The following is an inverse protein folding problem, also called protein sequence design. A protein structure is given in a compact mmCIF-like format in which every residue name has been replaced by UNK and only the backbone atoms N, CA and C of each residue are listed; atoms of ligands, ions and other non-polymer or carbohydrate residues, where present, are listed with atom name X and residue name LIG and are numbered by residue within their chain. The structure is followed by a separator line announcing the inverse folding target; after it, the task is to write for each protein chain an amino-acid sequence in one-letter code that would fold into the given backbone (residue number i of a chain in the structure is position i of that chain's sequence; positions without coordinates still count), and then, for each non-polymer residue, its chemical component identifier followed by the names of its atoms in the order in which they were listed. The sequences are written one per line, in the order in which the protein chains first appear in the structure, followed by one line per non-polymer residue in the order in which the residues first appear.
data_IF_115558211349
#
_entry.id   IF_115558211349
#
_cell.length_a   1.000
_cell.length_b   1.000
_cell.length_c   1.000
_cell.angle_alpha   90.00
_cell.angle_beta   90.00
_cell.angle_gamma   90.00
#
_symmetry.space_group_name_H-M   'P 1'
#
loop_
_entity.id
_entity.type
_entity.pdbx_description
1 polymer ?
#
# COMPACT_ATOMS: atom_id res chain seq x y z
N UNK A 1 43.20 -9.17 -40.39
CA UNK A 1 42.90 -10.74 -38.64
C UNK A 1 43.34 -9.84 -37.65
N UNK A 2 44.25 -9.02 -37.33
CA UNK A 2 44.54 -8.44 -36.00
C UNK A 2 43.41 -7.44 -35.50
N UNK A 3 43.14 -6.30 -36.62
CA UNK A 3 42.29 -5.57 -36.69
C UNK A 3 40.96 -6.09 -35.93
N UNK A 4 40.42 -6.94 -36.72
CA UNK A 4 39.10 -7.55 -36.29
C UNK A 4 38.88 -7.78 -34.89
N UNK A 5 40.09 -9.09 -34.62
CA UNK A 5 39.92 -9.24 -33.07
C UNK A 5 39.72 -8.07 -31.90
N UNK A 6 40.64 -7.00 -32.64
CA UNK A 6 40.81 -6.01 -31.30
C UNK A 6 39.03 -5.67 -31.28
N UNK A 7 38.51 -5.29 -32.41
CA UNK A 7 37.04 -4.57 -32.48
C UNK A 7 36.55 -5.83 -31.76
N UNK A 8 36.39 -6.92 -31.98
CA UNK A 8 35.40 -7.65 -31.05
C UNK A 8 35.83 -7.98 -29.26
N UNK A 9 37.23 -7.81 -29.21
CA UNK A 9 37.12 -7.31 -27.77
C UNK A 9 36.48 -6.49 -27.54
N UNK A 10 36.82 -4.78 -27.72
CA UNK A 10 36.26 -3.80 -27.70
C UNK A 10 34.68 -3.96 -27.43
N UNK A 11 33.97 -4.89 -28.14
CA UNK A 11 32.81 -4.88 -28.54
C UNK A 11 32.25 -5.64 -26.97
N UNK A 12 32.78 -6.77 -26.77
CA UNK A 12 32.93 -7.48 -25.75
C UNK A 12 33.28 -6.97 -24.15
N UNK A 13 33.99 -6.14 -24.35
CA UNK A 13 34.63 -5.17 -22.77
C UNK A 13 32.94 -3.97 -22.59
N UNK A 14 32.36 -3.16 -23.43
CA UNK A 14 31.50 -2.82 -23.36
C UNK A 14 29.80 -3.47 -22.75
N UNK A 15 30.01 -4.53 -23.39
CA UNK A 15 28.94 -5.73 -22.82
C UNK A 15 28.98 -6.47 -21.80
N UNK A 16 30.17 -6.13 -20.53
CA UNK A 16 30.37 -6.31 -19.31
C UNK A 16 30.23 -5.31 -18.62
N UNK A 17 29.72 -4.08 -19.05
CA UNK A 17 29.64 -3.29 -18.00
C UNK A 17 28.44 -3.29 -17.16
N UNK A 18 28.61 -3.55 -16.08
CA UNK A 18 27.23 -3.60 -15.54
C UNK A 18 26.65 -2.41 -15.65
N UNK A 19 25.26 -2.25 -16.19
CA UNK A 19 24.48 -1.41 -16.32
C UNK A 19 24.07 -1.39 -15.03
N UNK A 20 24.71 -0.83 -14.02
CA UNK A 20 23.88 -0.08 -12.57
C UNK A 20 22.76 0.49 -13.23
N UNK A 21 21.92 0.25 -13.29
CA UNK A 21 20.63 1.19 -12.91
C UNK A 21 20.18 1.49 -11.41
N UNK A 22 21.18 2.22 -10.93
CA UNK A 22 20.77 2.54 -9.19
C UNK A 22 19.45 3.93 -9.41
N UNK A 23 18.25 2.82 -8.93
CA UNK A 23 17.27 3.75 -9.07
C UNK A 23 17.69 4.99 -7.95
N UNK A 24 17.87 5.97 -8.24
CA UNK A 24 17.64 7.31 -7.45
C UNK A 24 16.92 6.71 -6.42
N UNK A 25 17.16 6.68 -5.15
CA UNK A 25 16.03 6.27 -3.80
C UNK A 25 16.22 7.73 -3.31
N UNK A 26 15.41 8.65 -4.18
CA UNK A 26 15.50 10.47 -3.78
C UNK A 26 13.70 10.59 -4.34
N UNK A 27 13.15 9.58 -4.46
CA UNK A 27 11.54 9.71 -5.46
C UNK A 27 10.58 9.98 -3.67
N UNK A 28 11.27 9.67 -2.63
CA UNK A 28 10.93 9.63 -0.97
C UNK A 28 11.44 10.58 -0.55
N UNK A 29 12.04 11.47 -1.03
CA UNK A 29 13.15 12.38 -0.18
C UNK A 29 12.02 13.61 0.44
N UNK A 30 12.25 13.80 1.48
CA UNK A 30 11.07 14.70 2.07
C UNK A 30 9.73 14.22 2.82
N UNK A 31 9.13 13.06 2.61
CA UNK A 31 8.17 12.17 3.20
C UNK A 31 8.62 12.17 4.46
N UNK A 32 7.80 12.00 5.39
CA UNK A 32 7.86 11.66 6.65
C UNK A 32 6.53 10.52 7.24
N UNK A 33 5.33 11.07 6.62
CA UNK A 33 4.44 9.85 7.01
C UNK A 33 3.74 9.43 5.54
N UNK A 34 3.33 8.23 5.01
CA UNK A 34 2.69 7.42 4.43
C UNK A 34 1.48 6.89 4.73
N UNK A 35 0.33 6.91 4.61
CA UNK A 35 -0.85 6.08 4.46
C UNK A 35 -1.01 5.62 3.72
N UNK A 36 -1.24 4.00 4.05
CA UNK A 36 -1.50 3.21 2.69
C UNK A 36 -3.15 2.94 3.21
N UNK A 37 -3.83 3.12 2.13
CA UNK A 37 -5.25 2.66 2.82
C UNK A 37 -5.97 1.67 1.88
N UNK A 38 -6.36 0.86 2.33
CA UNK A 38 -6.87 -0.32 1.11
C UNK A 38 -8.37 -0.69 2.03
N UNK A 39 -8.81 -1.55 1.34
CA UNK A 39 -10.57 -1.71 1.69
C UNK A 39 -10.74 -2.91 2.63
N UNK A 40 -9.65 -3.68 2.58
CA UNK A 40 -9.82 -5.45 3.55
C UNK A 40 -8.50 -5.44 4.16
N UNK A 41 -8.46 -6.06 5.32
CA UNK A 41 -7.28 -6.87 5.92
C UNK A 41 -6.84 -8.02 4.58
N UNK A 42 -5.01 -7.34 4.51
CA UNK A 42 -4.28 -7.43 2.68
C UNK A 42 -4.38 -6.63 2.06
N UNK A 43 -4.89 -5.82 1.64
CA UNK A 43 -5.12 -4.96 0.56
C UNK A 43 -3.62 -3.95 0.64
N UNK A 44 -3.27 -3.78 1.51
CA UNK A 44 -2.36 -2.89 1.43
C UNK A 44 -1.28 -3.90 1.86
N UNK A 45 -0.71 -5.05 2.39
CA UNK A 45 0.11 -5.64 2.37
C UNK A 45 0.32 -6.25 0.94
N UNK A 46 -0.36 -6.54 -0.20
CA UNK A 46 -0.95 -7.40 -1.29
C UNK A 46 -0.30 -6.05 -2.29
N UNK A 47 -0.74 -5.62 -2.08
CA UNK A 47 -1.01 -3.91 -3.35
C UNK A 47 1.02 -3.62 -3.21
N UNK A 48 1.28 -3.01 -1.77
CA UNK A 48 2.73 -2.47 -1.71
C UNK A 48 3.01 -2.98 -0.27
N UNK A 49 3.06 -4.14 0.11
CA UNK A 49 4.44 -4.56 1.53
C UNK A 49 5.49 -4.40 1.14
N UNK A 50 5.72 -4.42 0.01
CA UNK A 50 7.39 -4.57 -0.10
C UNK A 50 7.84 -2.77 -0.67
N UNK A 51 6.79 -1.67 -0.44
CA UNK A 51 7.36 -0.55 -0.82
C UNK A 51 6.76 -0.04 0.86
N UNK A 52 6.11 -0.42 1.57
CA UNK A 52 6.17 0.22 3.06
C UNK A 52 7.46 -0.34 3.57
N UNK A 53 7.34 -1.28 3.53
CA UNK A 53 9.09 -1.94 4.13
C UNK A 53 9.96 -1.42 4.11
N UNK A 54 9.85 -1.01 2.41
CA UNK A 54 10.98 -0.20 1.98
C UNK A 54 11.56 1.19 2.45
N UNK A 55 9.98 2.14 2.52
CA UNK A 55 10.03 3.42 3.28
C UNK A 55 10.13 3.50 4.42
N UNK A 56 9.97 2.41 5.50
CA UNK A 56 10.55 1.97 6.96
C UNK A 56 11.64 1.72 7.14
N UNK A 57 12.56 1.38 6.05
CA UNK A 57 13.96 0.92 6.11
C UNK A 57 14.43 2.16 6.29
N UNK A 58 14.08 3.45 5.38
CA UNK A 58 14.27 4.79 4.86
C UNK A 58 13.91 6.27 6.04
N UNK A 59 13.56 5.43 6.87
CA UNK A 59 12.73 5.91 8.55
C UNK A 59 11.40 6.91 8.19
N UNK A 60 10.95 6.58 7.02
CA UNK A 60 9.33 7.24 6.65
C UNK A 60 8.30 6.47 7.99
N UNK A 61 7.56 7.23 8.59
CA UNK A 61 6.46 6.87 9.40
C UNK A 61 5.22 5.95 8.39
N UNK A 62 5.06 4.57 8.67
CA UNK A 62 3.27 4.12 7.43
C UNK A 62 2.84 3.84 8.35
N UNK A 63 1.62 3.75 7.73
CA UNK A 63 0.55 3.52 8.31
C UNK A 63 -0.63 2.82 7.81
N UNK A 64 -0.79 1.82 7.74
CA UNK A 64 -1.32 0.92 6.91
C UNK A 64 -3.16 1.03 7.54
N UNK A 65 -3.59 1.05 6.40
CA UNK A 65 -5.40 2.08 7.08
C UNK A 65 -6.54 0.88 5.77
N UNK A 66 -7.59 0.07 6.52
CA UNK A 66 -8.01 -0.64 6.65
C UNK A 66 -9.36 -0.12 6.47
N UNK A 67 -10.14 -0.17 5.41
CA UNK A 67 -12.04 0.67 5.35
C UNK A 67 -12.74 -0.28 6.30
N UNK A 68 -12.83 -1.57 6.31
CA UNK A 68 -13.51 -2.81 6.59
C UNK A 68 -12.49 -3.68 7.56
N UNK A 69 -12.97 -4.30 8.45
CA UNK A 69 -12.34 -5.60 9.48
C UNK A 69 -12.16 -7.03 8.71
N UNK A 70 -12.65 -7.01 7.17
CA UNK A 70 -12.91 -8.32 6.54
C UNK A 70 -13.87 -9.25 6.96
N UNK A 71 -15.05 -8.56 7.51
CA UNK A 71 -16.09 -9.08 7.75
C UNK A 71 -17.13 -10.16 6.91
N UNK A 72 -16.46 -10.19 5.70
CA UNK A 72 -17.02 -11.13 4.99
C UNK A 72 -16.04 -12.02 3.95
N UNK A 73 -14.95 -12.21 4.69
CA UNK A 73 -13.39 -12.67 4.40
C UNK A 73 -13.49 -13.63 4.09
N UNK A 74 -14.27 -14.54 5.32
CA UNK A 74 -14.10 -15.96 5.82
C UNK A 74 -15.06 -17.05 5.14
N UNK A 75 -15.40 -17.77 4.44
CA UNK A 75 -16.76 -18.54 4.33
C UNK A 75 -16.70 -19.78 5.73
N UNK A 76 -18.39 -19.66 5.58
CA UNK A 76 -18.37 -20.44 6.99
C UNK A 76 -18.71 -19.88 8.48
N UNK A 77 -18.00 -18.77 8.50
CA UNK A 77 -17.81 -17.88 9.96
C UNK A 77 -18.88 -16.40 9.96
N UNK A 78 -19.30 -16.07 11.22
CA UNK A 78 -19.81 -15.26 11.52
C UNK A 78 -18.76 -13.95 10.93
N UNK A 79 -19.44 -12.74 10.64
CA UNK A 79 -18.70 -11.71 10.42
C UNK A 79 -17.78 -10.91 11.58
N UNK A 80 -18.59 -11.53 12.71
CA UNK A 80 -17.68 -11.17 14.03
C UNK A 80 -16.37 -12.02 14.09
N UNK A 81 -16.34 -13.39 13.97
CA UNK A 81 -15.37 -13.87 14.03
C UNK A 81 -13.98 -14.26 12.77
N UNK A 82 -14.57 -13.70 11.58
CA UNK A 82 -14.36 -13.03 10.52
C UNK A 82 -13.37 -12.01 10.96
N UNK A 83 -13.99 -11.12 11.43
CA UNK A 83 -13.08 -9.43 11.62
C UNK A 83 -12.26 -10.15 12.69
N UNK A 84 -12.33 -10.64 13.46
CA UNK A 84 -11.40 -11.14 14.52
C UNK A 84 -10.13 -11.55 14.23
N UNK A 85 -10.48 -12.72 13.42
CA UNK A 85 -9.05 -13.12 12.42
C UNK A 85 -8.37 -11.94 11.59
N UNK A 86 -9.53 -11.30 10.72
CA UNK A 86 -8.61 -10.75 9.84
C UNK A 86 -7.91 -9.73 10.11
N UNK A 87 -8.40 -8.91 11.09
CA UNK A 87 -7.94 -8.08 11.85
C UNK A 87 -6.56 -8.14 13.08
N UNK A 88 -6.63 -9.43 12.94
CA UNK A 88 -5.37 -10.35 13.96
C UNK A 88 -4.24 -10.24 12.68
N UNK A 89 -4.40 -11.29 11.70
CA UNK A 89 -3.30 -11.24 10.93
C UNK A 89 -2.85 -10.21 10.08
N UNK A 90 -3.65 -9.11 9.98
CA UNK A 90 -3.14 -7.80 9.20
C UNK A 90 -2.65 -7.24 10.37
N UNK A 91 -2.88 -7.04 11.72
CA UNK A 91 -2.04 -6.57 12.64
C UNK A 91 -0.83 -7.68 12.89
N UNK A 92 -0.61 -8.62 12.71
CA UNK A 92 0.96 -9.07 12.55
C UNK A 92 1.50 -8.70 11.38
N UNK A 93 0.96 -8.34 10.21
CA UNK A 93 1.44 -8.38 8.97
C UNK A 93 2.42 -7.18 9.75
N UNK A 94 1.50 -6.33 9.93
CA UNK A 94 2.15 -5.03 10.30
C UNK A 94 3.20 -4.55 11.13
N UNK A 95 3.04 -5.48 12.03
CA UNK A 95 4.46 -5.67 13.07
C UNK A 95 5.48 -6.16 12.44
N UNK A 96 5.31 -7.19 11.43
CA UNK A 96 6.52 -7.81 10.90
C UNK A 96 6.89 -6.62 10.21
N UNK A 97 6.34 -5.80 9.08
CA UNK A 97 6.70 -4.80 8.33
C UNK A 97 7.03 -3.31 9.16
N UNK A 98 7.05 -3.42 10.86
CA UNK A 98 7.15 -2.24 11.19
C UNK A 98 6.07 -1.04 10.84
N UNK A 99 4.84 -1.38 10.68
CA UNK A 99 3.89 -0.63 10.33
C UNK A 99 2.87 -0.32 11.33
N UNK A 100 2.40 0.72 11.28
CA UNK A 100 0.74 0.96 12.56
C UNK A 100 -0.11 0.71 11.24
N UNK A 101 -1.36 -0.55 12.29
CA UNK A 101 -2.63 -0.65 11.85
C UNK A 101 -3.24 0.38 12.12
N UNK A 102 -4.55 0.67 11.25
CA UNK A 102 -5.80 1.56 11.48
C UNK A 102 -6.93 1.01 10.92
N UNK A 103 -7.89 0.33 11.64
CA UNK A 103 -8.80 -0.61 11.20
C UNK A 103 -10.20 0.53 11.77
N UNK A 104 -11.08 0.81 10.20
CA UNK A 104 -11.99 1.98 10.20
C UNK A 104 -13.51 1.29 10.52
N UNK A 105 -14.31 1.52 10.29
CA UNK A 105 -15.84 1.36 10.75
C UNK A 105 -16.83 0.59 9.40
N UNK A 106 -16.32 0.75 8.35
CA UNK A 106 -17.52 0.02 7.53
C UNK A 106 -17.49 -1.61 7.57
N UNK A 107 -18.31 -1.90 7.15
CA UNK A 107 -18.05 -3.46 6.81
C UNK A 107 -17.95 -3.75 5.40
N UNK A 108 -17.08 -5.31 5.73
CA UNK A 108 -17.15 -5.60 4.36
C UNK A 108 -18.06 -6.61 3.49
N UNK A 109 -18.02 -5.82 2.14
CA UNK A 109 -18.97 -6.72 1.35
C UNK A 109 -20.20 -5.33 1.09
N UNK A 110 -20.53 -4.38 2.52
CA UNK A 110 -21.56 -3.19 2.79
C UNK A 110 -21.16 -2.05 2.20
N UNK A 111 -19.89 -1.79 2.03
CA UNK A 111 -19.03 -0.33 1.49
C UNK A 111 -20.26 0.59 1.50
N UNK A 112 -20.10 2.00 2.00
CA UNK A 112 -20.38 3.50 1.28
C UNK A 112 -19.82 4.17 0.93
N UNK A 113 -20.29 5.36 -0.17
CA UNK A 113 -20.12 6.75 -0.09
C UNK A 113 -21.09 7.78 0.41
N UNK A 114 -20.98 8.34 1.94
CA UNK A 114 -21.93 9.33 2.34
C UNK A 114 -21.05 9.91 2.99
N UNK A 115 -22.88 11.05 3.37
CA UNK A 115 -21.55 12.17 3.84
C UNK A 115 -20.66 11.69 5.53
N UNK A 116 -21.42 11.08 6.27
CA UNK A 116 -20.86 10.43 7.46
C UNK A 116 -19.84 9.93 7.20
N UNK A 117 -18.99 8.96 6.10
CA UNK A 117 -17.98 7.88 6.24
C UNK A 117 -17.05 9.25 4.91
N UNK A 118 -17.65 9.89 4.38
CA UNK A 118 -16.59 10.87 4.40
C UNK A 118 -15.79 11.59 5.34
N UNK A 119 -16.83 12.19 6.41
CA UNK A 119 -16.57 12.79 6.97
C UNK A 119 -15.46 11.93 7.77
N UNK A 120 -15.84 10.38 8.41
CA UNK A 120 -14.33 9.89 9.05
C UNK A 120 -13.56 9.20 8.35
N UNK A 121 -13.37 9.64 7.34
CA UNK A 121 -12.00 9.48 5.71
C UNK A 121 -11.19 10.70 6.01
N UNK A 122 -11.90 11.88 6.27
CA UNK A 122 -11.35 13.48 5.82
C UNK A 122 -10.93 13.46 7.32
N UNK A 123 -11.35 12.79 8.81
CA UNK A 123 -11.15 13.40 10.18
C UNK A 123 -9.73 12.73 10.26
N UNK A 124 -9.51 10.99 9.32
CA UNK A 124 -8.53 10.51 9.55
C UNK A 124 -7.32 11.13 8.79
N UNK A 125 -7.30 11.30 7.64
CA UNK A 125 -6.25 12.10 6.93
C UNK A 125 -5.73 13.31 7.55
N UNK A 126 -6.76 13.99 7.78
CA UNK A 126 -6.52 15.39 8.67
C UNK A 126 -5.59 15.16 10.26
N UNK A 127 -6.19 14.22 10.83
CA UNK A 127 -5.40 13.53 12.13
C UNK A 127 -3.74 13.22 11.82
N UNK A 128 -3.63 12.32 10.86
CA UNK A 128 -2.46 11.82 10.56
C UNK A 128 -1.26 12.74 9.83
N UNK A 129 -2.01 13.75 8.61
CA UNK A 129 -1.64 14.72 8.33
C UNK A 129 -0.51 14.15 7.47
N UNK A 130 -0.38 12.93 6.75
CA UNK A 130 0.52 12.38 5.52
C UNK A 130 0.86 13.21 4.36
N UNK A 131 2.07 12.82 4.66
CA UNK A 131 2.76 13.95 3.16
C UNK A 131 2.38 12.92 1.61
N UNK A 132 2.14 11.27 1.74
CA UNK A 132 1.54 10.61 0.29
C UNK A 132 0.77 9.90 1.16
N UNK A 133 -0.62 9.56 -0.07
CA UNK A 133 -1.34 8.75 0.42
C UNK A 133 -1.16 7.90 -0.87
N UNK A 134 -1.72 6.33 -0.44
CA UNK A 134 -1.39 5.13 -1.58
C UNK A 134 -2.95 4.72 -1.29
N UNK A 135 -3.70 4.56 -2.27
CA UNK A 135 -4.96 3.13 -2.29
C UNK A 135 -5.29 2.98 -3.59
N UNK A 136 -6.15 2.33 -3.55
CA UNK A 136 -6.96 1.53 -4.56
C UNK A 136 -7.23 2.46 -6.01
N UNK A 137 -7.09 1.57 -6.94
CA UNK A 137 -7.32 2.12 -8.84
C UNK A 137 -8.93 2.35 -8.56
N UNK A 138 -9.47 3.83 -9.40
CA UNK A 138 -10.53 4.11 -8.91
C UNK A 138 -11.63 3.35 -9.71
N UNK A 139 -10.83 2.27 -10.86
CA UNK A 139 -11.74 1.44 -11.77
C UNK A 139 -11.30 0.23 -11.81
N UNK A 140 -11.04 -0.18 -10.46
CA UNK A 140 -11.12 -1.54 -9.51
C UNK A 140 -11.95 -2.39 -10.13
N UNK A 141 -12.35 -3.61 -10.06
CA UNK A 141 -12.74 -4.95 -10.34
C UNK A 141 -13.99 -5.14 -9.20
N UNK A 142 -13.17 -4.53 -7.93
CA UNK A 142 -13.62 -4.92 -6.45
C UNK A 142 -14.86 -3.96 -6.20
N UNK A 143 -16.16 -3.54 -5.66
CA UNK A 143 -17.00 -2.62 -5.34
C UNK A 143 -15.97 -2.09 -4.34
N UNK A 144 -15.54 -2.74 -3.29
CA UNK A 144 -15.14 -2.19 -1.93
C UNK A 144 -14.06 -1.33 -2.12
N UNK A 145 -13.02 -1.71 -3.15
CA UNK A 145 -11.81 -0.81 -3.48
C UNK A 145 -12.34 0.43 -3.88
N UNK A 146 -13.49 0.53 -5.21
CA UNK A 146 -13.42 1.52 -6.01
C UNK A 146 -14.26 2.51 -4.80
N UNK A 147 -15.63 2.33 -3.57
CA UNK A 147 -15.79 2.93 -2.12
C UNK A 147 -14.29 3.52 -1.84
N UNK A 148 -13.20 2.85 -1.24
CA UNK A 148 -12.12 3.41 -0.61
C UNK A 148 -11.38 4.60 -1.16
N UNK A 149 -11.57 3.86 -2.59
CA UNK A 149 -10.91 5.02 -3.80
C UNK A 149 -11.25 6.74 -3.60
N UNK A 150 -12.56 6.50 -3.92
CA UNK A 150 -13.59 7.64 -4.14
C UNK A 150 -13.39 8.52 -2.55
N UNK A 151 -13.43 7.30 -1.19
CA UNK A 151 -13.50 8.22 -0.09
C UNK A 151 -12.08 8.91 0.11
N UNK A 152 -11.32 8.27 0.11
CA UNK A 152 -10.01 8.57 -0.24
C UNK A 152 -9.63 9.80 -0.94
N UNK A 153 -9.83 9.70 -2.51
CA UNK A 153 -9.66 10.68 -3.49
C UNK A 153 -10.28 12.17 -2.94
N UNK A 154 -12.04 12.02 -2.51
CA UNK A 154 -12.91 13.42 -2.47
C UNK A 154 -11.91 13.53 -0.82
N UNK A 155 -11.29 12.99 0.02
CA UNK A 155 -10.93 13.68 1.57
C UNK A 155 -9.22 14.18 1.57
N UNK A 156 -8.74 13.83 0.74
CA UNK A 156 -7.37 14.07 0.49
C UNK A 156 -7.41 15.50 -0.24
#
# INVERSE_FOLDING_TARGET
MKTIRLLLLSICILLLVPCSIQASDKWYAGYKKVLVIGAHPDDPETMCGGTMIKLREMGVEVVSVYLTGGEAGIPGKTHEESRTIRTAEATKACEMMGVRPVFMTQIDGNTEVNKARYAEMKALIEAEKPDMVITHWPIDSHRDHRVCSILVYDAW
#
